data_IF_373680188726
#
_entry.id   IF_373680188726
#
_cell.length_a   1.000
_cell.length_b   1.000
_cell.length_c   1.000
_cell.angle_alpha   90.00
_cell.angle_beta   90.00
_cell.angle_gamma   90.00
#
_symmetry.space_group_name_H-M   'P 1'
#
loop_
_entity.id
_entity.type
_entity.pdbx_description
1 polymer ?
#
# COMPACT_ATOMS: atom_id res chain seq x y z
N UNK A 1 36.70 14.68 -22.97
CA UNK A 1 36.23 15.32 -24.22
C UNK A 1 35.09 14.86 -23.40
N UNK A 2 33.98 16.27 -23.16
CA UNK A 2 32.95 16.14 -22.47
C UNK A 2 31.46 15.43 -23.66
N UNK A 3 31.51 14.42 -23.95
CA UNK A 3 30.23 14.14 -24.46
C UNK A 3 28.90 14.28 -23.73
N UNK A 4 28.84 16.00 -24.32
CA UNK A 4 26.99 16.34 -24.28
C UNK A 4 26.51 15.71 -24.95
N UNK A 5 25.46 14.84 -24.62
CA UNK A 5 24.00 14.22 -24.93
C UNK A 5 23.45 15.09 -25.45
N UNK A 6 23.35 15.98 -26.62
CA UNK A 6 22.46 16.96 -27.14
C UNK A 6 20.96 16.21 -27.47
N UNK A 7 20.31 16.16 -26.57
CA UNK A 7 19.08 15.78 -26.71
C UNK A 7 18.59 17.14 -27.52
N UNK A 8 17.99 16.48 -28.96
CA UNK A 8 17.34 17.54 -29.75
C UNK A 8 15.67 17.43 -29.39
N UNK A 9 15.39 18.26 -28.97
CA UNK A 9 14.14 18.94 -27.95
C UNK A 9 13.82 18.94 -29.61
N UNK A 10 13.25 17.66 -30.62
CA UNK A 10 12.72 18.13 -31.72
C UNK A 10 11.10 18.40 -30.78
N UNK A 11 10.63 19.51 -31.35
CA UNK A 11 9.21 20.42 -30.73
C UNK A 11 8.41 19.46 -31.57
N UNK A 12 7.52 18.81 -30.10
CA UNK A 12 6.24 17.91 -30.81
C UNK A 12 5.14 19.21 -30.98
N UNK A 13 4.65 19.77 -32.53
CA UNK A 13 3.50 20.30 -32.54
C UNK A 13 2.39 19.36 -32.46
N UNK A 14 1.26 19.81 -32.24
CA UNK A 14 0.03 19.36 -32.85
C UNK A 14 -0.96 20.23 -33.61
N UNK A 15 -0.92 19.51 -34.76
CA UNK A 15 -1.06 20.12 -36.21
C UNK A 15 -2.55 19.72 -37.00
N UNK A 16 -3.50 19.69 -35.69
CA UNK A 16 -4.90 19.22 -35.76
C UNK A 16 -5.60 19.75 -36.80
N UNK A 17 -6.29 19.16 -37.80
CA UNK A 17 -6.97 19.69 -38.59
C UNK A 17 -8.42 19.23 -38.87
N UNK A 18 -9.46 19.90 -37.85
CA UNK A 18 -10.72 18.57 -37.89
C UNK A 18 -12.06 19.91 -37.51
N UNK A 19 -13.28 19.56 -37.81
CA UNK A 19 -14.14 20.88 -37.04
C UNK A 19 -14.09 20.45 -35.86
N UNK A 20 -14.70 22.01 -35.63
CA UNK A 20 -14.59 22.72 -34.49
C UNK A 20 -15.05 21.88 -32.99
N UNK A 21 -16.48 21.08 -33.66
CA UNK A 21 -17.00 20.24 -32.70
C UNK A 21 -16.75 19.19 -32.42
N UNK A 22 -15.18 18.73 -33.39
CA UNK A 22 -13.97 17.41 -33.31
C UNK A 22 -13.19 18.06 -31.79
N UNK A 23 -13.08 19.48 -31.61
CA UNK A 23 -11.73 19.77 -30.93
C UNK A 23 -11.42 19.33 -29.61
N UNK A 24 -12.74 19.25 -28.51
CA UNK A 24 -12.86 18.82 -27.33
C UNK A 24 -12.19 17.21 -27.36
N UNK A 25 -12.56 16.25 -28.34
CA UNK A 25 -12.19 15.26 -28.48
C UNK A 25 -10.92 14.72 -28.75
N UNK A 26 -10.27 15.55 -29.26
CA UNK A 26 -9.13 15.16 -29.73
C UNK A 26 -8.23 15.95 -28.70
N UNK A 27 -8.42 16.95 -28.26
CA UNK A 27 -7.71 17.59 -26.78
C UNK A 27 -8.07 16.17 -25.80
N UNK A 28 -8.92 15.55 -25.25
CA UNK A 28 -9.08 14.80 -24.43
C UNK A 28 -8.88 12.99 -24.69
N UNK A 29 -8.28 12.98 -25.80
CA UNK A 29 -8.08 11.65 -26.76
C UNK A 29 -7.07 11.10 -27.26
N UNK A 30 -6.81 12.35 -27.91
CA UNK A 30 -6.17 12.12 -28.99
C UNK A 30 -4.41 12.93 -29.19
N UNK A 31 -4.67 13.82 -28.47
CA UNK A 31 -3.70 15.06 -28.61
C UNK A 31 -2.68 14.78 -27.97
N UNK A 32 -1.29 15.05 -28.95
CA UNK A 32 0.15 14.11 -28.48
C UNK A 32 0.47 15.27 -27.12
N UNK A 33 -0.04 16.25 -27.04
CA UNK A 33 -0.13 17.49 -25.74
C UNK A 33 -0.80 17.60 -24.61
N UNK A 34 -1.53 16.83 -25.05
CA UNK A 34 -2.41 16.28 -23.65
C UNK A 34 -1.32 15.28 -22.23
N UNK A 35 -1.85 16.06 -21.74
CA UNK A 35 -1.18 16.11 -20.22
C UNK A 35 -1.40 14.30 -19.36
N UNK A 36 -0.81 13.51 -19.30
CA UNK A 36 -1.41 12.81 -18.59
C UNK A 36 -0.82 12.19 -17.48
N UNK A 37 -0.87 11.78 -16.31
CA UNK A 37 0.09 11.25 -15.11
C UNK A 37 0.07 9.64 -15.25
N UNK A 38 1.50 9.63 -14.65
CA UNK A 38 2.24 8.24 -15.31
C UNK A 38 0.75 7.32 -14.36
N UNK A 39 1.19 5.95 -15.07
CA UNK A 39 0.31 4.49 -14.54
C UNK A 39 0.83 4.33 -13.10
N UNK A 40 2.29 5.14 -12.83
CA UNK A 40 2.45 4.44 -11.35
C UNK A 40 1.85 5.50 -10.26
N UNK A 41 1.32 6.35 -10.62
CA UNK A 41 0.44 7.14 -9.74
C UNK A 41 -0.42 6.51 -8.46
N UNK A 42 -0.59 5.83 -8.36
CA UNK A 42 -1.23 4.71 -7.45
C UNK A 42 -0.37 4.23 -6.39
N UNK A 43 0.87 3.62 -7.14
CA UNK A 43 1.89 3.48 -5.71
C UNK A 43 2.84 4.80 -5.34
N UNK A 44 2.75 6.22 -5.95
CA UNK A 44 3.29 7.39 -5.79
C UNK A 44 4.15 7.91 -6.32
N UNK A 45 4.07 8.00 -7.71
CA UNK A 45 4.54 8.45 -8.58
C UNK A 45 3.99 9.80 -8.73
N UNK A 46 3.56 10.53 -8.65
CA UNK A 46 3.62 12.70 -9.03
C UNK A 46 3.58 12.69 -10.36
N UNK A 47 4.26 11.98 -11.42
CA UNK A 47 5.20 12.87 -12.42
C UNK A 47 3.96 12.74 -13.68
N UNK A 48 3.58 14.17 -14.31
CA UNK A 48 2.47 14.25 -15.17
C UNK A 48 3.01 15.26 -16.16
N UNK A 49 3.43 14.64 -17.56
CA UNK A 49 4.22 15.23 -18.46
C UNK A 49 2.84 14.82 -19.84
N UNK A 50 3.25 15.74 -20.82
CA UNK A 50 2.65 15.58 -22.52
C UNK A 50 2.78 13.97 -22.65
N UNK A 51 1.52 13.46 -23.20
CA UNK A 51 2.03 11.88 -23.76
C UNK A 51 2.90 11.66 -24.55
N UNK A 52 3.35 11.89 -25.30
CA UNK A 52 4.77 11.94 -26.13
C UNK A 52 5.63 11.84 -25.14
N UNK A 53 5.88 12.20 -24.22
CA UNK A 53 6.48 12.16 -22.98
C UNK A 53 6.54 11.48 -22.20
N UNK A 54 5.77 10.30 -21.88
CA UNK A 54 4.91 9.78 -21.35
C UNK A 54 6.35 8.31 -21.03
N UNK A 55 6.34 7.38 -22.30
CA UNK A 55 7.21 6.43 -22.61
C UNK A 55 8.80 6.72 -22.26
N UNK A 56 9.01 8.24 -22.21
CA UNK A 56 10.40 8.58 -22.02
C UNK A 56 10.73 8.82 -20.44
N UNK A 57 9.70 8.97 -19.62
CA UNK A 57 9.49 9.15 -18.32
C UNK A 57 9.47 7.61 -18.03
N UNK A 58 8.76 6.43 -18.40
CA UNK A 58 8.42 5.40 -17.92
C UNK A 58 10.08 4.27 -18.44
N UNK A 59 10.65 4.97 -19.40
CA UNK A 59 11.51 4.46 -19.31
C UNK A 59 12.70 4.29 -18.72
N UNK A 60 13.08 5.80 -18.56
CA UNK A 60 13.90 6.45 -17.48
C UNK A 60 13.47 6.06 -16.18
N UNK A 61 12.94 6.13 -15.60
CA UNK A 61 12.28 6.07 -13.81
C UNK A 61 11.93 4.46 -13.99
N UNK A 62 11.83 3.39 -14.92
CA UNK A 62 11.69 2.15 -14.52
C UNK A 62 12.21 1.44 -12.89
N UNK A 63 13.20 1.88 -12.10
CA UNK A 63 13.92 1.52 -10.86
C UNK A 63 12.85 2.29 -10.14
N UNK A 64 12.77 3.39 -10.00
CA UNK A 64 11.94 4.56 -9.55
C UNK A 64 10.69 3.88 -8.97
N UNK A 65 9.69 3.11 -10.50
CA UNK A 65 8.35 2.41 -10.50
C UNK A 65 8.61 1.27 -9.70
N UNK A 66 9.48 0.46 -10.28
CA UNK A 66 10.06 -0.97 -9.39
C UNK A 66 9.82 -0.88 -7.83
N UNK A 67 11.02 0.28 -7.25
CA UNK A 67 10.59 0.25 -6.04
C UNK A 67 10.03 1.06 -5.46
N UNK A 68 8.96 2.20 -5.92
CA UNK A 68 7.64 1.69 -5.32
C UNK A 68 6.39 1.05 -5.17
N UNK A 69 6.57 0.25 -6.44
CA UNK A 69 6.08 -1.02 -6.14
C UNK A 69 6.20 -2.30 -5.30
N UNK A 70 7.63 -2.06 -4.99
CA UNK A 70 7.95 -3.58 -3.99
C UNK A 70 7.99 -2.40 -2.60
N UNK A 71 7.47 -1.12 -2.30
CA UNK A 71 7.52 -0.30 -0.53
C UNK A 71 6.15 -0.73 -0.44
N UNK A 72 5.27 -0.75 -1.64
CA UNK A 72 3.41 -0.61 -1.33
C UNK A 72 3.50 -2.39 -0.85
N UNK A 73 4.00 -3.52 -1.54
CA UNK A 73 3.60 -4.28 -1.39
C UNK A 73 3.96 -4.74 -0.20
N UNK A 74 5.88 -4.24 0.57
CA UNK A 74 5.91 -4.56 2.19
C UNK A 74 5.16 -4.10 2.93
N UNK A 75 4.37 -2.46 2.48
CA UNK A 75 3.47 -1.77 3.42
C UNK A 75 2.56 -2.53 3.16
N UNK A 76 1.82 -3.49 2.45
CA UNK A 76 0.33 -4.32 2.64
C UNK A 76 0.69 -5.27 3.11
N UNK A 77 1.60 -5.58 3.66
CA UNK A 77 1.84 -7.35 4.12
C UNK A 77 2.36 -6.73 5.94
N UNK A 78 3.10 -5.63 6.10
CA UNK A 78 3.25 -5.32 7.23
C UNK A 78 1.60 -4.72 7.73
N UNK A 79 0.89 -3.80 7.22
CA UNK A 79 -0.61 -4.25 7.98
C UNK A 79 -1.34 -5.28 8.63
N UNK A 80 -1.05 -6.22 7.13
CA UNK A 80 -2.04 -7.73 7.57
C UNK A 80 -1.00 -8.39 8.66
N UNK A 81 0.30 -8.07 8.79
CA UNK A 81 0.69 -8.89 9.74
C UNK A 81 0.78 -8.18 11.24
N UNK A 82 0.20 -6.63 11.42
CA UNK A 82 -0.56 -5.98 12.60
C UNK A 82 -1.53 -6.39 12.93
N UNK A 83 -2.21 -6.00 11.87
CA UNK A 83 -3.38 -6.63 12.29
C UNK A 83 -3.90 -7.65 12.76
N UNK A 84 -2.77 -9.33 12.53
CA UNK A 84 -3.08 -10.61 13.11
C UNK A 84 -2.17 -10.72 14.45
N UNK A 85 -1.27 -9.71 14.84
CA UNK A 85 -0.38 -9.42 15.53
C UNK A 85 -1.64 -9.06 16.87
N UNK A 86 -2.26 -7.74 16.26
CA UNK A 86 -3.10 -7.28 17.46
C UNK A 86 -4.42 -8.42 17.52
N UNK A 87 -4.60 -9.34 17.20
CA UNK A 87 -5.80 -10.03 17.46
C UNK A 87 -5.49 -11.53 18.39
N UNK A 88 -3.88 -11.44 17.75
CA UNK A 88 -3.49 -12.38 18.88
C UNK A 88 -3.19 -12.12 20.25
N UNK A 89 -2.51 -10.74 20.48
CA UNK A 89 -2.81 -10.08 21.60
C UNK A 89 -3.94 -10.02 22.23
N UNK A 90 -5.17 -9.61 21.79
CA UNK A 90 -6.23 -9.39 22.28
C UNK A 90 -6.45 -11.25 23.14
N UNK A 91 -6.26 -11.95 21.94
CA UNK A 91 -6.96 -13.58 22.58
C UNK A 91 -5.79 -14.21 23.15
N UNK A 92 -4.67 -13.55 23.98
CA UNK A 92 -3.79 -13.90 24.74
C UNK A 92 -4.44 -13.53 25.78
N UNK A 93 -4.65 -12.27 25.79
CA UNK A 93 -5.25 -11.05 27.15
C UNK A 93 -6.38 -12.37 28.16
N UNK A 94 -7.48 -12.20 26.87
CA UNK A 94 -8.61 -13.42 26.98
C UNK A 94 -8.21 -14.55 27.76
N UNK A 95 -7.28 -15.66 27.23
CA UNK A 95 -6.67 -16.26 27.82
C UNK A 95 -5.69 -16.65 29.16
N UNK A 96 -5.40 -15.23 29.03
CA UNK A 96 -4.58 -15.03 30.87
C UNK A 96 -5.45 -14.70 31.62
N UNK A 97 -6.94 -14.44 31.39
CA UNK A 97 -8.10 -13.94 32.11
C UNK A 97 -8.52 -14.74 32.32
N UNK A 98 -8.99 -15.77 31.73
CA UNK A 98 -9.46 -17.37 32.33
C UNK A 98 -8.84 -18.52 33.20
N UNK A 99 -7.27 -18.54 32.34
CA UNK A 99 -6.54 -18.96 32.99
C UNK A 99 -6.43 -18.27 34.89
N UNK A 100 -5.85 -17.23 34.82
CA UNK A 100 -6.24 -16.68 36.34
C UNK A 100 -7.66 -17.24 37.17
N UNK A 101 -8.75 -17.09 36.47
CA UNK A 101 -10.14 -17.33 36.89
C UNK A 101 -9.94 -18.70 37.16
N UNK A 102 -9.59 -19.90 36.08
CA UNK A 102 -9.57 -21.10 36.71
C UNK A 102 -8.69 -21.65 38.00
N UNK A 103 -7.95 -21.06 37.98
CA UNK A 103 -6.50 -21.22 39.03
C UNK A 103 -7.33 -20.75 40.54
N UNK A 104 -7.71 -19.96 40.25
CA UNK A 104 -8.64 -18.97 41.86
C UNK A 104 -9.37 -20.35 42.06
N UNK A 105 -10.30 -20.74 41.36
CA UNK A 105 -11.40 -21.90 41.63
C UNK A 105 -11.04 -22.90 41.73
N UNK A 106 -9.82 -23.40 41.11
CA UNK A 106 -9.34 -24.52 42.03
C UNK A 106 -8.64 -24.46 43.13
N UNK A 107 -7.79 -23.06 43.29
CA UNK A 107 -7.61 -22.91 45.19
C UNK A 107 -8.86 -23.28 46.11
N UNK A 108 -9.97 -22.65 45.70
CA UNK A 108 -11.03 -22.84 46.56
C UNK A 108 -11.43 -23.84 46.63
N UNK A 109 -11.98 -24.69 45.27
CA UNK A 109 -12.14 -25.91 45.87
C UNK A 109 -11.07 -26.82 46.25
N UNK A 110 -10.03 -26.86 46.36
CA UNK A 110 -8.68 -27.42 47.25
C UNK A 110 -9.46 -27.14 48.84
N UNK A 111 -9.05 -25.74 48.78
CA UNK A 111 -9.60 -25.32 50.44
C UNK A 111 -10.86 -26.02 51.02
N UNK A 112 -11.83 -26.14 50.54
CA UNK A 112 -13.36 -26.55 50.82
C UNK A 112 -13.03 -28.07 51.02
N UNK A 113 -12.44 -28.70 50.13
CA UNK A 113 -12.03 -30.23 50.09
C UNK A 113 -11.25 -30.25 51.57
N UNK A 114 -10.12 -29.70 51.77
CA UNK A 114 -9.69 -29.67 53.41
C UNK A 114 -10.03 -29.71 54.17
N UNK A 115 -11.05 -28.55 53.98
CA UNK A 115 -11.97 -28.33 55.40
C UNK A 115 -12.90 -28.98 55.20
N UNK A 116 -13.67 -30.22 54.90
CA UNK A 116 -14.15 -30.58 54.53
C UNK A 116 -13.98 -32.24 55.45
N UNK A 117 -12.62 -32.38 54.51
CA UNK A 117 -12.24 -33.52 55.68
C UNK A 117 -11.75 -33.40 56.98
N UNK A 118 -11.38 -31.85 57.20
CA UNK A 118 -11.10 -31.94 58.78
C UNK A 118 -12.19 -31.82 59.47
N UNK A 119 -13.16 -31.27 59.16
CA UNK A 119 -14.81 -31.84 59.73
C UNK A 119 -14.90 -33.48 60.06
N UNK A 120 -14.17 -34.25 59.46
CA UNK A 120 -14.78 -35.80 59.13
C UNK A 120 -14.24 -36.62 59.91
N UNK A 121 -13.39 -36.04 60.68
CA UNK A 121 -12.36 -36.19 62.45
C UNK A 121 -12.92 -36.01 63.37
#
# INVERSE_FOLDING_TARGET
>A
DLQERQQRNEEVICDFKGKIKDLNNHLDNDCPLQRSDCQYKQFGCEHSCPKHKLNDHLSSQSKLHFDLIEENQQLKLQVELNEKNSKLTNENITLKKENKQLQQEMKTIQKESQQELLKRH
#
